data_IF_224612974349
#
_entry.id   IF_224612974349
#
_cell.length_a   1.000
_cell.length_b   1.000
_cell.length_c   1.000
_cell.angle_alpha   90.00
_cell.angle_beta   90.00
_cell.angle_gamma   90.00
#
_symmetry.space_group_name_H-M   'P 1'
#
loop_
_entity.id
_entity.type
_entity.pdbx_description
1 polymer ?
#
# COMPACT_ATOMS: atom_id res chain seq x y z
N UNK A 1 2.42 -1.95 10.72
CA UNK A 1 1.93 -3.07 11.26
C UNK A 1 2.62 -3.65 12.83
N UNK A 2 1.56 -4.74 13.12
CA UNK A 2 1.91 -5.37 14.53
C UNK A 2 2.19 -6.44 14.00
N UNK A 3 2.67 -7.43 15.07
CA UNK A 3 3.33 -8.34 15.33
C UNK A 3 2.73 -9.64 13.96
N UNK A 4 3.95 -9.44 13.84
CA UNK A 4 4.37 -10.95 12.40
C UNK A 4 5.00 -12.05 13.05
N UNK A 5 4.31 -13.06 13.67
CA UNK A 5 5.27 -14.39 14.40
C UNK A 5 5.93 -15.21 13.11
N UNK A 6 7.35 -15.30 14.18
CA UNK A 6 8.17 -16.11 13.23
C UNK A 6 7.99 -17.50 13.19
N UNK A 7 7.56 -18.35 12.03
CA UNK A 7 7.13 -19.71 12.12
C UNK A 7 8.06 -20.61 13.04
N UNK A 8 9.56 -20.49 12.34
CA UNK A 8 10.39 -21.40 13.14
C UNK A 8 10.81 -20.81 14.50
N UNK A 9 10.76 -19.99 15.40
CA UNK A 9 11.16 -19.10 16.25
C UNK A 9 10.64 -18.59 16.74
N UNK A 10 9.61 -18.37 16.88
CA UNK A 10 7.84 -17.78 17.65
C UNK A 10 8.44 -16.32 17.98
N UNK A 11 9.58 -16.16 17.11
CA UNK A 11 9.78 -14.22 17.80
C UNK A 11 9.23 -13.37 16.39
N UNK A 12 8.36 -12.62 17.21
CA UNK A 12 7.71 -11.42 16.08
C UNK A 12 8.71 -10.56 15.73
N UNK A 13 8.24 -10.22 14.38
CA UNK A 13 8.80 -9.33 13.71
C UNK A 13 8.12 -8.01 13.63
N UNK A 14 8.81 -7.04 14.13
CA UNK A 14 8.58 -5.70 14.47
C UNK A 14 7.66 -5.77 15.42
N UNK A 15 8.00 -5.98 16.78
CA UNK A 15 7.54 -5.80 17.83
C UNK A 15 7.21 -4.36 18.85
N UNK A 16 6.35 -3.55 17.95
CA UNK A 16 6.25 -2.15 18.54
C UNK A 16 5.98 -1.92 19.74
N UNK A 17 5.79 -2.86 20.70
CA UNK A 17 5.71 -3.05 22.14
C UNK A 17 4.10 -2.57 22.20
N UNK A 18 3.94 -2.72 24.14
CA UNK A 18 2.29 -2.48 24.55
C UNK A 18 1.75 -0.91 24.16
N UNK A 19 2.49 0.14 22.81
CA UNK A 19 2.15 1.19 22.60
C UNK A 19 0.85 1.49 21.47
N UNK A 20 0.03 2.23 21.10
CA UNK A 20 -0.70 2.81 20.31
C UNK A 20 0.51 3.10 18.96
N UNK A 21 1.02 2.98 18.95
CA UNK A 21 2.24 2.82 17.36
C UNK A 21 2.31 2.26 16.41
N UNK A 22 2.47 2.95 15.67
CA UNK A 22 2.43 2.13 13.70
C UNK A 22 3.82 2.70 13.19
N UNK A 23 4.25 1.64 12.35
CA UNK A 23 5.25 2.00 11.77
C UNK A 23 5.50 2.07 10.57
N UNK A 24 5.94 3.52 10.16
CA UNK A 24 5.44 3.99 8.88
C UNK A 24 6.79 3.81 7.82
N UNK A 25 7.19 3.52 6.56
CA UNK A 25 8.17 2.95 5.92
C UNK A 25 8.85 1.55 6.20
N UNK A 26 8.22 0.77 6.75
CA UNK A 26 9.11 -0.50 7.14
C UNK A 26 8.94 -1.44 6.06
N UNK A 27 10.82 -2.16 5.61
CA UNK A 27 10.67 -3.00 4.73
C UNK A 27 9.67 -4.08 4.57
N UNK A 28 9.86 -5.13 3.62
CA UNK A 28 8.74 -6.16 3.43
C UNK A 28 9.66 -7.61 4.25
N UNK A 29 10.72 -7.50 4.05
CA UNK A 29 11.57 -8.41 4.64
C UNK A 29 12.21 -8.45 6.32
N UNK A 30 11.12 -6.98 6.94
CA UNK A 30 11.66 -6.72 7.87
C UNK A 30 13.32 -5.86 8.20
N UNK A 31 13.26 -5.37 7.00
CA UNK A 31 14.26 -4.17 7.05
C UNK A 31 13.92 -2.88 8.11
N UNK A 32 14.92 -2.35 8.57
CA UNK A 32 14.35 -1.15 9.17
C UNK A 32 14.55 -0.17 8.72
N UNK A 33 14.29 1.10 8.64
CA UNK A 33 14.46 2.54 8.15
C UNK A 33 12.86 3.53 8.34
N UNK A 34 11.85 2.74 8.93
CA UNK A 34 10.48 2.89 9.41
C UNK A 34 10.65 3.94 10.45
N UNK A 35 9.57 5.19 10.26
CA UNK A 35 9.83 6.06 11.51
C UNK A 35 7.78 5.27 12.17
N UNK A 36 8.46 5.21 13.84
CA UNK A 36 7.47 5.46 14.51
C UNK A 36 6.67 6.31 14.68
N UNK A 37 5.26 6.20 14.58
CA UNK A 37 4.36 7.52 15.30
C UNK A 37 2.80 6.79 15.79
N UNK A 38 2.56 7.27 16.51
CA UNK A 38 0.91 6.89 17.16
C UNK A 38 0.09 6.76 16.19
N UNK A 39 -0.67 6.36 16.31
CA UNK A 39 -1.62 5.79 15.46
C UNK A 39 -2.64 6.54 14.93
N UNK A 40 -2.88 6.51 13.62
CA UNK A 40 -3.56 7.23 12.88
C UNK A 40 -4.55 7.23 12.37
N UNK A 41 -5.82 7.82 11.83
CA UNK A 41 -6.72 7.21 11.23
C UNK A 41 -6.65 7.39 9.68
N UNK A 42 -7.28 6.53 9.16
CA UNK A 42 -6.95 5.67 7.48
C UNK A 42 -6.69 7.16 6.97
N UNK A 43 -7.17 8.05 7.05
CA UNK A 43 -7.29 9.63 6.12
C UNK A 43 -5.85 10.04 5.69
N UNK A 44 -5.44 10.08 7.65
CA UNK A 44 -4.24 10.86 8.20
C UNK A 44 -3.10 9.60 7.75
N UNK A 45 -2.79 8.75 7.57
CA UNK A 45 -2.09 7.47 7.77
C UNK A 45 -1.75 7.52 5.87
N UNK A 46 -3.15 7.49 5.22
CA UNK A 46 -2.85 7.78 3.64
C UNK A 46 -2.18 8.94 3.01
N UNK A 47 -2.71 10.59 3.74
CA UNK A 47 -2.03 11.75 3.87
C UNK A 47 -0.51 11.84 3.75
N UNK A 48 -0.08 10.93 4.77
CA UNK A 48 1.70 10.62 5.14
C UNK A 48 1.78 10.34 3.79
N UNK A 49 1.68 8.85 3.85
CA UNK A 49 2.30 7.92 2.50
C UNK A 49 2.03 8.30 1.16
N UNK A 50 0.71 8.91 0.74
CA UNK A 50 0.84 9.16 -0.19
C UNK A 50 1.84 10.48 -1.02
N UNK A 51 1.65 11.53 0.52
CA UNK A 51 2.35 12.67 -0.07
C UNK A 51 3.67 12.62 -0.04
N UNK A 52 4.51 11.62 0.69
CA UNK A 52 5.90 10.87 0.39
C UNK A 52 6.08 10.64 -0.79
N UNK A 53 4.93 9.63 -1.35
CA UNK A 53 5.24 8.97 -2.16
C UNK A 53 4.75 10.07 -4.21
N UNK A 54 4.13 10.96 -4.09
CA UNK A 54 3.88 11.96 -4.63
C UNK A 54 5.08 12.97 -4.99
N UNK A 55 5.54 13.10 -3.99
CA UNK A 55 7.07 14.08 -4.23
C UNK A 55 8.02 12.99 -4.53
N UNK A 56 8.26 11.89 -4.23
CA UNK A 56 9.35 11.05 -4.64
C UNK A 56 9.43 10.65 -6.34
N UNK A 57 7.82 10.72 -7.11
CA UNK A 57 7.79 10.43 -7.98
C UNK A 57 7.43 11.76 -9.01
N UNK A 58 7.70 12.70 -8.01
CA UNK A 58 7.49 14.12 -9.07
C UNK A 58 5.85 14.22 -9.84
N UNK A 59 4.80 13.58 -8.99
CA UNK A 59 3.62 13.90 -9.56
C UNK A 59 3.02 15.32 -9.84
N UNK A 60 2.18 15.66 -10.90
CA UNK A 60 1.37 17.02 -10.95
C UNK A 60 0.36 16.80 -11.61
N UNK A 61 -0.70 17.99 -11.33
CA UNK A 61 -1.72 17.79 -11.84
C UNK A 61 -2.36 17.94 -13.11
N UNK A 62 -2.63 16.56 -13.64
CA UNK A 62 -2.85 15.96 -15.18
C UNK A 62 -2.29 14.21 -14.95
N UNK A 63 -0.97 14.06 -14.54
CA UNK A 63 -0.57 12.69 -13.99
C UNK A 63 -1.45 11.81 -14.14
N UNK A 64 -1.73 10.60 -14.89
CA UNK A 64 -2.24 9.56 -14.63
C UNK A 64 -1.22 8.79 -13.56
N UNK A 65 -2.09 7.46 -13.02
CA UNK A 65 -1.68 6.72 -11.71
C UNK A 65 -2.14 5.41 -11.68
N UNK A 66 -1.21 4.38 -11.54
CA UNK A 66 -1.70 2.98 -10.97
C UNK A 66 -1.81 3.46 -9.63
N UNK A 67 -2.89 2.46 -9.09
CA UNK A 67 -2.51 2.63 -7.44
C UNK A 67 -2.92 0.94 -6.88
N UNK A 68 -1.65 0.97 -6.38
CA UNK A 68 -1.92 -0.79 -5.03
C UNK A 68 -2.30 -0.71 -3.91
N UNK A 69 -3.13 -1.35 -3.13
CA UNK A 69 -3.20 -1.52 -1.59
C UNK A 69 -2.70 -3.20 -1.41
N UNK A 70 -1.94 -3.05 -0.90
CA UNK A 70 -1.28 -4.56 -1.23
C UNK A 70 -1.56 -4.72 0.66
N UNK A 71 -2.26 -6.00 0.91
CA UNK A 71 -2.42 -6.56 2.54
C UNK A 71 -1.12 -6.83 2.97
N UNK A 72 -1.34 -7.36 4.04
CA UNK A 72 0.18 -7.70 4.87
C UNK A 72 0.01 -8.88 5.72
N UNK A 73 -1.31 -9.49 5.00
CA UNK A 73 -2.12 -10.68 5.90
C UNK A 73 -3.45 -10.51 7.01
N UNK A 74 -2.99 -9.58 7.88
CA UNK A 74 -3.60 -9.39 9.39
C UNK A 74 -4.80 -8.32 8.69
N UNK A 75 -4.61 -7.33 7.65
CA UNK A 75 -5.41 -6.24 7.36
C UNK A 75 -6.41 -6.62 6.53
N UNK A 76 -7.52 -6.94 7.08
CA UNK A 76 -9.03 -6.93 6.18
C UNK A 76 -8.59 -6.31 4.66
N UNK A 77 -9.85 -7.15 3.90
CA UNK A 77 -10.22 -6.57 2.52
C UNK A 77 -10.84 -5.18 2.95
N UNK A 78 -11.91 -4.95 3.81
CA UNK A 78 -12.58 -3.57 3.85
C UNK A 78 -11.87 -2.55 4.46
N UNK A 79 -10.64 -3.07 5.59
CA UNK A 79 -9.60 -1.90 5.74
C UNK A 79 -9.33 -1.45 4.77
N UNK A 80 -8.60 -2.63 3.96
CA UNK A 80 -7.76 -1.90 2.32
C UNK A 80 -8.93 -1.31 1.41
N UNK A 81 -10.00 -1.73 1.57
CA UNK A 81 -10.64 -0.65 0.67
C UNK A 81 -10.87 0.45 1.21
N UNK A 82 -11.10 0.95 2.66
CA UNK A 82 -10.76 2.56 2.99
C UNK A 82 -9.40 2.73 2.95
N UNK A 83 -8.86 2.32 2.99
CA UNK A 83 -7.75 2.96 2.51
C UNK A 83 -7.13 3.45 1.11
N UNK A 84 -7.90 2.24 0.46
CA UNK A 84 -7.55 3.17 -1.44
C UNK A 84 -8.46 3.73 -1.72
N UNK A 85 -9.70 3.74 -0.90
CA UNK A 85 -10.92 5.19 -1.22
C UNK A 85 -10.15 6.94 -0.57
N UNK A 86 -9.76 6.08 0.49
CA UNK A 86 -8.87 7.71 0.94
C UNK A 86 -7.87 8.07 -0.23
N UNK A 87 -7.21 6.81 -0.43
CA UNK A 87 -6.13 7.19 -1.37
C UNK A 87 -6.52 7.94 -2.83
N UNK A 88 -7.73 7.39 -3.22
CA UNK A 88 -7.95 8.07 -4.51
C UNK A 88 -8.76 9.55 -4.56
N UNK A 89 -9.10 9.86 -3.28
CA UNK A 89 -9.79 10.71 -2.63
C UNK A 89 -8.18 12.30 -2.12
N UNK A 90 -7.28 11.11 -1.90
CA UNK A 90 -6.63 12.37 -1.91
C UNK A 90 -5.95 12.60 -3.31
N UNK A 91 -5.41 11.84 -4.21
CA UNK A 91 -4.68 11.98 -5.21
C UNK A 91 -5.38 13.27 -6.05
N UNK A 92 -6.83 12.69 -6.11
CA UNK A 92 -8.29 13.39 -7.03
C UNK A 92 -7.78 14.99 -6.83
N UNK A 93 -7.79 15.53 -4.98
CA UNK A 93 -7.58 16.59 -4.55
C UNK A 93 -6.23 17.48 -5.13
N UNK A 94 -5.45 16.56 -5.82
CA UNK A 94 -4.08 17.16 -5.98
C UNK A 94 -4.05 17.31 -7.63
N UNK A 95 -5.21 16.88 -8.37
CA UNK A 95 -5.76 16.98 -9.62
C UNK A 95 -5.04 15.64 -10.47
N UNK A 96 -4.44 15.10 -9.67
CA UNK A 96 -4.10 13.50 -10.03
C UNK A 96 -5.03 12.56 -10.62
N UNK A 97 -4.91 11.29 -11.59
CA UNK A 97 -5.64 10.99 -11.78
C UNK A 97 -5.57 9.32 -11.34
N UNK A 98 -6.58 8.26 -11.04
CA UNK A 98 -6.05 7.31 -11.23
C UNK A 98 -6.76 6.51 -12.04
N UNK A 99 -6.17 5.69 -13.10
CA UNK A 99 -6.54 5.37 -14.28
C UNK A 99 -6.70 3.59 -14.02
N UNK A 100 -5.77 2.87 -13.18
CA UNK A 100 -6.41 1.35 -13.16
C UNK A 100 -5.66 1.12 -11.38
N UNK A 101 -6.31 0.23 -11.22
CA UNK A 101 -5.67 -0.34 -9.32
C UNK A 101 -6.20 -1.62 -9.24
N UNK A 102 -5.49 -1.61 -7.91
CA UNK A 102 -4.93 -3.34 -7.83
C UNK A 102 -5.93 -3.41 -5.84
N UNK A 103 -6.49 -3.98 -5.16
CA UNK A 103 -6.60 -4.39 -4.04
C UNK A 103 -6.51 -5.65 -3.73
N UNK A 104 -5.68 -5.78 -2.82
CA UNK A 104 -5.84 -7.66 -1.87
C UNK A 104 -4.63 -7.58 -1.42
N UNK A 105 -4.68 -9.02 -0.86
CA UNK A 105 -3.42 -9.35 -0.73
C UNK A 105 -2.31 -10.31 -1.55
N UNK A 106 -1.48 -9.90 -2.64
CA UNK A 106 -0.38 -10.15 -3.65
C UNK A 106 0.14 -10.28 -3.13
N UNK A 107 1.27 -9.49 -2.43
CA UNK A 107 2.72 -10.08 -1.97
C UNK A 107 2.44 -9.89 -0.33
N UNK A 108 2.09 -10.82 0.36
CA UNK A 108 2.12 -10.68 1.65
C UNK A 108 3.12 -11.77 2.52
N UNK A 109 2.95 -11.28 4.16
CA UNK A 109 3.79 -11.79 4.91
C UNK A 109 2.31 -12.50 5.96
N UNK A 110 2.90 -13.43 6.92
CA UNK A 110 1.89 -14.28 7.51
C UNK A 110 0.67 -13.40 8.45
N UNK A 111 0.96 -12.40 9.03
CA UNK A 111 -0.01 -11.60 10.32
C UNK A 111 0.15 -10.74 10.49
N UNK A 112 1.03 -10.00 9.46
CA UNK A 112 1.16 -8.77 9.99
C UNK A 112 0.20 -7.83 9.79
N UNK A 113 -0.31 -7.15 10.50
CA UNK A 113 -1.39 -5.80 10.42
C UNK A 113 -0.66 -4.73 9.95
N UNK A 114 -0.71 -4.50 8.75
CA UNK A 114 -0.34 -3.60 8.07
C UNK A 114 -0.96 -3.84 6.44
N UNK A 115 0.13 -2.38 5.42
CA UNK A 115 -0.52 -2.73 4.44
C UNK A 115 0.71 -1.78 3.13
N UNK A 116 1.21 -2.08 2.31
CA UNK A 116 2.13 -1.31 1.31
C UNK A 116 1.03 -1.00 0.42
N UNK A 117 1.28 0.52 0.06
CA UNK A 117 0.84 1.32 -0.66
C UNK A 117 2.12 1.56 -1.77
N UNK A 118 1.47 1.35 -2.83
CA UNK A 118 2.45 1.55 -4.47
C UNK A 118 1.24 2.59 -4.91
N UNK A 119 2.32 3.23 -5.69
CA UNK A 119 1.89 4.23 -6.70
C UNK A 119 3.01 4.30 -7.74
N UNK A 120 2.28 4.13 -8.97
CA UNK A 120 3.13 4.13 -10.07
C UNK A 120 2.26 5.24 -11.19
N UNK A 121 3.49 6.00 -11.76
CA UNK A 121 3.17 6.98 -12.73
C UNK A 121 2.95 6.02 -14.56
N UNK A 122 1.62 6.66 -14.67
CA UNK A 122 1.51 5.42 -16.12
C UNK A 122 1.56 6.86 -17.34
N UNK A 123 1.93 5.90 -18.64
CA UNK A 123 1.47 6.82 -19.66
C UNK A 123 0.21 5.77 -20.64
N UNK A 124 0.13 6.11 -21.59
CA UNK A 124 -1.29 5.80 -22.19
C UNK A 124 -0.97 3.87 -22.81
N UNK A 125 0.45 3.68 -23.09
CA UNK A 125 0.76 2.44 -23.17
C UNK A 125 0.93 1.62 -22.02
N UNK A 126 1.57 2.35 -21.06
CA UNK A 126 1.16 1.08 -19.29
C UNK A 126 -0.18 0.95 -19.81
N UNK A 127 -0.89 1.44 -19.54
CA UNK A 127 -2.68 1.81 -19.88
C UNK A 127 -2.85 0.54 -20.43
N UNK A 128 -2.75 0.38 -21.57
CA UNK A 128 -3.00 -0.34 -23.01
C UNK A 128 -2.62 -1.33 -22.56
N UNK A 129 -1.53 -2.11 -22.00
CA UNK A 129 -0.13 -3.35 -22.07
C UNK A 129 -1.60 -3.61 -20.21
N UNK A 130 -1.49 -3.11 -19.41
CA UNK A 130 -2.46 -3.26 -17.97
C UNK A 130 -4.16 -3.83 -18.45
N UNK A 131 -4.40 -2.93 -19.94
CA UNK A 131 -5.81 -3.66 -20.21
C UNK A 131 -5.54 -4.74 -21.20
N UNK A 132 -4.63 -5.48 -21.51
CA UNK A 132 -4.39 -6.63 -22.94
C UNK A 132 -4.55 -7.73 -21.72
N UNK A 133 -5.02 -8.84 -22.64
CA UNK A 133 -5.58 -9.91 -21.50
C UNK A 133 -4.91 -10.73 -21.00
N UNK A 134 -4.63 -11.47 -20.33
CA UNK A 134 -2.98 -12.21 -19.78
C UNK A 134 -4.00 -13.61 -19.05
N UNK A 135 -3.16 -14.42 -18.62
CA UNK A 135 -3.75 -15.52 -17.53
C UNK A 135 -2.22 -16.12 -17.12
N UNK A 136 -2.42 -15.95 -15.66
CA UNK A 136 -0.92 -16.80 -14.94
C UNK A 136 -1.52 -17.71 -13.90
N UNK A 137 -1.09 -18.32 -13.14
CA UNK A 137 -1.77 -19.10 -12.25
C UNK A 137 -1.88 -18.27 -10.64
N UNK A 138 -1.27 -17.11 -10.79
CA UNK A 138 -1.54 -16.38 -9.23
C UNK A 138 -2.89 -14.73 -10.49
N UNK A 139 -2.79 -14.58 -11.50
CA UNK A 139 -3.51 -13.30 -11.79
C UNK A 139 -3.93 -13.37 -13.61
N UNK A 140 -5.25 -13.29 -13.19
CA UNK A 140 -6.07 -13.27 -15.01
C UNK A 140 -6.38 -12.23 -15.23
N UNK A 141 -6.80 -11.61 -16.08
CA UNK A 141 -7.77 -10.68 -16.96
C UNK A 141 -8.40 -10.52 -18.12
N UNK A 142 -9.13 -11.19 -18.40
CA UNK A 142 -10.22 -10.83 -19.50
C UNK A 142 -10.34 -9.86 -20.61
#
# INVERSE_FOLDING_TARGET
>A
STDATHPQNGMSFGDLGETDLMEIGAGQHGEGGGVRVPMMSSKDTVATVAEALCKALDLKPGDKTFVMINGCGATTMMEMLVLFKDTVEFLKAKGIEVVASMVGEILTVQEAAGFQMNIAKWDEEMLRLWNTPCRTPAFSKE
#
